data_IF_576909282926
#
_entry.id   IF_576909282926
#
_cell.length_a   1.000
_cell.length_b   1.000
_cell.length_c   1.000
_cell.angle_alpha   90.00
_cell.angle_beta   90.00
_cell.angle_gamma   90.00
#
_symmetry.space_group_name_H-M   'P 1'
#
loop_
_entity.id
_entity.type
_entity.pdbx_description
1 polymer ?
#
# COMPACT_ATOMS: atom_id res chain seq x y z
N UNK A 1 -10.93 -17.11 19.86
CA UNK A 1 -11.22 -16.04 18.77
C UNK A 1 -10.06 -15.24 17.99
N UNK A 2 -9.38 -14.73 16.52
CA UNK A 2 -8.47 -14.14 16.11
C UNK A 2 -8.80 -13.21 16.19
N UNK A 3 -7.91 -11.91 16.22
CA UNK A 3 -7.53 -10.41 16.62
C UNK A 3 -8.66 -9.96 15.50
N UNK A 4 -8.56 -10.04 14.11
CA UNK A 4 -9.49 -9.80 12.81
C UNK A 4 -10.87 -10.41 13.55
N UNK A 5 -11.27 -11.61 13.84
CA UNK A 5 -12.48 -11.97 13.91
C UNK A 5 -12.95 -10.87 15.07
N UNK A 6 -12.53 -10.21 15.84
CA UNK A 6 -12.98 -9.81 17.37
C UNK A 6 -13.19 -8.21 16.69
N UNK A 7 -12.08 -7.72 15.91
CA UNK A 7 -12.29 -6.24 15.52
C UNK A 7 -13.32 -6.34 14.24
N UNK A 8 -14.02 -7.59 13.95
CA UNK A 8 -14.81 -7.33 13.19
C UNK A 8 -16.20 -7.76 13.99
N UNK A 9 -16.27 -7.75 14.95
CA UNK A 9 -17.55 -8.20 15.96
C UNK A 9 -17.93 -6.72 16.82
N UNK A 10 -16.92 -6.34 16.83
CA UNK A 10 -16.67 -5.04 17.65
C UNK A 10 -17.14 -3.95 17.14
N UNK A 11 -16.65 -3.81 15.80
CA UNK A 11 -17.13 -2.98 15.13
C UNK A 11 -18.97 -3.01 14.57
N UNK A 12 -19.07 -4.50 14.13
CA UNK A 12 -20.45 -5.11 13.76
C UNK A 12 -21.34 -4.79 15.38
N UNK A 13 -21.24 -4.57 16.37
CA UNK A 13 -22.09 -4.26 17.31
C UNK A 13 -21.74 -3.25 17.88
N UNK A 14 -21.19 -2.41 17.26
CA UNK A 14 -21.41 -0.59 17.10
C UNK A 14 -21.97 -0.41 15.83
N UNK A 15 -22.80 -0.87 14.94
CA UNK A 15 -23.34 -0.65 13.80
C UNK A 15 -22.16 0.28 13.10
N UNK A 16 -20.86 -0.01 13.10
CA UNK A 16 -20.01 0.72 12.49
C UNK A 16 -19.22 0.14 10.72
N UNK A 17 -20.12 1.01 10.26
CA UNK A 17 -18.59 0.71 8.59
C UNK A 17 -17.60 0.58 9.03
N UNK A 18 -16.65 0.01 7.92
CA UNK A 18 -15.33 0.23 8.05
C UNK A 18 -14.40 1.61 7.70
N UNK A 19 -15.57 2.20 6.93
CA UNK A 19 -15.18 3.43 6.86
C UNK A 19 -15.31 4.03 8.03
N UNK A 20 -16.53 4.55 8.68
CA UNK A 20 -17.02 5.04 10.33
C UNK A 20 -15.93 4.67 11.16
N UNK A 21 -15.42 3.53 10.96
CA UNK A 21 -14.61 2.72 12.29
C UNK A 21 -13.28 3.26 12.14
N UNK A 22 -12.48 3.58 10.48
CA UNK A 22 -11.35 4.19 10.09
C UNK A 22 -11.54 5.63 10.58
N UNK A 23 -12.52 6.68 10.14
CA UNK A 23 -12.72 7.82 10.58
C UNK A 23 -12.70 8.02 12.08
N UNK A 24 -12.83 6.94 12.69
CA UNK A 24 -13.15 7.55 14.32
C UNK A 24 -11.30 7.11 15.10
N UNK A 25 -10.63 6.39 14.59
CA UNK A 25 -9.38 5.88 14.64
C UNK A 25 -8.08 6.66 13.70
N UNK A 26 -8.48 7.94 12.57
CA UNK A 26 -7.94 8.53 12.04
C UNK A 26 -6.86 7.32 11.20
N UNK A 27 -7.67 6.90 10.29
CA UNK A 27 -6.72 5.60 9.23
C UNK A 27 -7.79 5.55 8.41
N UNK A 28 -7.36 4.93 7.34
CA UNK A 28 -7.99 4.39 6.01
C UNK A 28 -8.70 3.62 6.16
N UNK A 29 -10.14 3.34 5.51
CA UNK A 29 -10.87 2.57 5.01
C UNK A 29 -10.11 0.98 4.77
N UNK A 30 -9.47 1.37 3.40
CA UNK A 30 -7.96 0.30 2.97
C UNK A 30 -7.34 -0.71 4.40
N UNK A 31 -6.77 0.54 5.53
CA UNK A 31 -6.15 -0.03 6.55
C UNK A 31 -7.33 -1.02 7.84
N UNK A 32 -8.06 -0.55 8.01
CA UNK A 32 -9.33 -1.60 8.41
C UNK A 32 -9.69 -2.37 7.91
N UNK A 33 -9.72 -2.78 6.39
CA UNK A 33 -9.73 -3.70 5.61
C UNK A 33 -8.46 -4.87 5.51
N UNK A 34 -7.48 -4.30 5.85
CA UNK A 34 -5.81 -5.07 6.04
C UNK A 34 -6.27 -5.73 7.63
N UNK A 35 -6.67 -4.82 8.52
CA UNK A 35 -6.37 -5.70 9.86
C UNK A 35 -7.81 -6.95 10.00
N UNK A 36 -8.60 -6.23 9.26
CA UNK A 36 -9.76 -7.56 8.91
C UNK A 36 -9.63 -8.93 8.74
N UNK A 37 -9.15 -8.70 6.74
CA UNK A 37 -8.46 -9.75 6.62
C UNK A 37 -7.43 -10.99 7.02
N UNK A 38 -7.06 -10.25 8.25
CA UNK A 38 -5.15 -10.49 8.45
C UNK A 38 -3.93 -10.13 7.31
N UNK A 39 -4.10 -8.86 6.23
CA UNK A 39 -3.03 -8.69 5.92
C UNK A 39 -2.07 -8.01 6.47
N UNK A 40 -2.41 -6.95 7.60
CA UNK A 40 -1.67 -6.47 8.67
C UNK A 40 -2.21 -6.08 9.88
N UNK A 41 -1.77 -5.59 11.02
CA UNK A 41 -1.49 -5.87 12.23
C UNK A 41 -2.06 -4.14 12.29
N UNK A 42 -2.55 -3.77 13.33
CA UNK A 42 -2.05 -2.30 13.54
C UNK A 42 -1.29 -2.16 14.69
N UNK A 43 0.05 -1.09 14.55
CA UNK A 43 1.21 -0.75 15.75
C UNK A 43 0.07 -0.68 16.95
N UNK A 44 0.93 -0.57 18.05
CA UNK A 44 0.65 -0.29 19.43
C UNK A 44 0.04 0.75 19.31
N UNK A 45 0.56 2.40 19.33
CA UNK A 45 -0.40 2.92 19.13
C UNK A 45 -1.90 3.19 18.74
N UNK A 46 -2.09 2.08 16.99
CA UNK A 46 -3.63 1.88 16.90
C UNK A 46 -4.52 0.88 18.13
N UNK A 47 -3.20 0.35 18.82
CA UNK A 47 -3.91 -1.20 19.54
C UNK A 47 -4.21 -0.76 21.07
N UNK A 48 -3.88 0.69 21.17
CA UNK A 48 -4.74 1.53 22.48
C UNK A 48 -5.43 2.59 21.78
N UNK A 49 -5.44 3.14 20.89
CA UNK A 49 -6.91 3.63 20.12
C UNK A 49 -7.86 2.33 20.43
N UNK A 50 -7.89 1.57 19.69
CA UNK A 50 -8.82 0.84 19.94
C UNK A 50 -9.75 -0.06 21.03
N UNK A 51 -8.50 -0.17 22.14
CA UNK A 51 -8.95 -0.27 23.19
C UNK A 51 -9.68 0.47 23.97
N UNK A 52 -9.26 1.97 23.73
CA UNK A 52 -9.93 3.30 24.47
C UNK A 52 -11.60 3.33 23.35
N UNK A 53 -11.30 2.80 22.78
CA UNK A 53 -12.68 3.45 21.86
C UNK A 53 -13.90 2.31 22.19
N UNK A 54 -13.24 0.81 22.11
CA UNK A 54 -14.27 0.00 22.49
C UNK A 54 -14.22 -0.31 23.80
N UNK A 55 -13.62 0.44 24.76
CA UNK A 55 -13.69 0.01 26.41
C UNK A 55 -13.21 -1.31 27.18
N UNK A 56 -12.03 -1.86 25.86
CA UNK A 56 -11.48 -3.00 26.28
C UNK A 56 -10.40 -3.33 27.06
N UNK A 57 -9.40 -3.62 27.86
CA UNK A 57 -8.21 -3.84 28.17
C UNK A 57 -7.69 -4.01 26.87
N UNK A 58 -5.73 -3.78 26.68
CA UNK A 58 -4.91 -4.43 25.62
C UNK A 58 -5.13 -5.63 25.69
N UNK A 59 -4.93 -6.66 26.99
CA UNK A 59 -4.83 -7.41 27.11
C UNK A 59 -5.93 -8.66 26.52
N UNK A 60 -7.07 -7.82 26.79
CA UNK A 60 -8.39 -8.92 26.17
C UNK A 60 -8.56 -8.90 24.36
N UNK A 61 -7.53 -7.49 24.27
CA UNK A 61 -7.55 -6.81 22.67
C UNK A 61 -6.50 -7.57 21.82
N UNK A 62 -5.43 -8.47 22.48
CA UNK A 62 -4.09 -8.42 21.93
C UNK A 62 -3.98 -10.23 21.99
N UNK A 63 -5.09 -10.56 23.21
CA UNK A 63 -4.33 -12.26 23.93
C UNK A 63 -4.26 -13.66 22.83
N UNK A 64 -4.79 -13.29 22.01
CA UNK A 64 -4.86 -14.31 20.54
C UNK A 64 -3.60 -13.64 19.14
N UNK A 65 -3.29 -13.22 19.47
CA UNK A 65 -2.48 -12.35 18.23
C UNK A 65 -0.67 -13.02 18.47
N UNK A 66 -0.27 -13.97 17.24
CA UNK A 66 0.83 -14.37 17.48
C UNK A 66 1.65 -13.33 16.97
N UNK A 67 2.90 -12.91 17.64
CA UNK A 67 3.79 -11.99 17.64
C UNK A 67 4.65 -12.11 16.17
N UNK A 68 4.44 -13.33 15.55
CA UNK A 68 5.92 -14.32 14.86
C UNK A 68 4.50 -13.64 13.26
N UNK A 69 3.48 -14.03 13.39
CA UNK A 69 2.57 -13.58 12.25
C UNK A 69 2.59 -11.99 12.30
N UNK A 70 2.56 -11.56 13.00
CA UNK A 70 2.26 -9.91 13.14
C UNK A 70 3.77 -9.26 12.79
N UNK A 71 4.70 -9.91 13.05
CA UNK A 71 6.19 -9.52 12.04
C UNK A 71 6.10 -9.96 10.93
N UNK A 72 6.26 -10.83 10.36
CA UNK A 72 6.22 -11.72 9.26
C UNK A 72 5.17 -10.82 7.76
N UNK A 73 3.89 -10.34 8.70
CA UNK A 73 3.19 -10.06 7.73
C UNK A 73 2.94 -8.27 7.04
N UNK A 74 3.82 -7.86 8.19
CA UNK A 74 4.29 -6.28 8.43
C UNK A 74 5.45 -6.05 8.04
N UNK A 75 6.76 -7.07 7.63
CA UNK A 75 7.53 -7.35 6.51
C UNK A 75 7.10 -7.30 5.02
N UNK A 76 6.47 -8.28 5.28
CA UNK A 76 6.44 -8.02 3.46
C UNK A 76 5.21 -7.08 3.22
N UNK A 77 3.91 -6.58 3.45
CA UNK A 77 3.35 -5.81 3.48
C UNK A 77 4.80 -4.32 2.94
N UNK A 78 5.68 -4.16 4.07
CA UNK A 78 6.78 -3.08 3.84
C UNK A 78 7.88 -3.63 2.55
N UNK A 79 7.92 -4.71 2.05
CA UNK A 79 8.54 -5.02 0.74
C UNK A 79 7.73 -5.25 0.20
N UNK A 80 6.35 -5.47 0.01
CA UNK A 80 5.57 -4.97 -1.13
C UNK A 80 5.85 -3.30 -1.16
N UNK A 81 5.60 -2.55 -0.39
CA UNK A 81 5.31 -1.33 -0.91
C UNK A 81 6.79 -0.28 -1.53
N UNK A 82 7.77 -1.05 -1.57
CA UNK A 82 9.13 -0.94 -1.56
C UNK A 82 9.52 -1.00 -3.21
N UNK A 83 9.15 -2.26 -3.31
CA UNK A 83 8.67 -3.50 -5.21
C UNK A 83 7.41 -2.05 -5.67
N UNK A 84 6.51 -1.53 -5.45
CA UNK A 84 5.82 -1.19 -5.91
C UNK A 84 6.55 0.57 -6.54
N UNK A 85 7.12 0.95 -5.26
CA UNK A 85 8.00 2.44 -5.53
C UNK A 85 8.99 2.28 -6.64
N UNK A 86 9.42 1.13 -6.75
CA UNK A 86 10.88 0.83 -7.48
C UNK A 86 10.62 0.61 -8.90
N UNK A 87 9.06 -0.08 -8.99
CA UNK A 87 8.95 -0.21 -10.59
C UNK A 87 8.09 0.59 -11.10
N UNK A 88 7.43 1.74 -10.37
CA UNK A 88 6.89 3.47 -10.51
C UNK A 88 8.10 3.98 -11.25
N UNK A 89 9.28 4.01 -10.46
CA UNK A 89 10.48 4.70 -11.09
C UNK A 89 11.09 3.87 -12.21
N UNK A 90 11.44 2.51 -12.34
CA UNK A 90 11.63 1.72 -13.86
C UNK A 90 10.80 2.15 -14.62
N UNK A 91 9.52 2.59 -14.96
CA UNK A 91 8.90 2.59 -15.76
C UNK A 91 8.27 4.06 -16.08
N UNK A 92 9.20 5.29 -15.48
CA UNK A 92 9.20 6.43 -15.97
C UNK A 92 10.49 6.66 -16.70
N UNK A 93 11.55 5.85 -16.13
CA UNK A 93 12.93 6.07 -16.68
C UNK A 93 12.45 4.79 -18.28
N UNK A 94 12.07 4.19 -18.51
CA UNK A 94 11.65 3.13 -19.69
C UNK A 94 11.07 4.49 -20.45
N UNK A 95 9.78 5.05 -20.06
CA UNK A 95 9.08 5.92 -20.81
C UNK A 95 10.24 7.09 -21.36
N UNK A 96 10.92 7.69 -20.79
CA UNK A 96 12.24 8.48 -21.21
C UNK A 96 12.88 8.08 -21.90
N UNK A 97 13.78 7.32 -21.74
CA UNK A 97 14.34 6.15 -22.62
C UNK A 97 14.10 5.90 -24.16
N UNK A 98 13.20 5.74 -24.23
CA UNK A 98 12.17 5.35 -25.13
C UNK A 98 11.65 6.80 -26.19
N UNK A 99 11.53 7.81 -25.97
CA UNK A 99 11.24 9.61 -26.16
C UNK A 99 12.88 9.82 -26.68
N UNK A 100 13.94 9.31 -25.59
CA UNK A 100 15.05 9.86 -26.56
C UNK A 100 15.49 8.59 -27.76
N UNK A 101 15.26 7.61 -27.74
CA UNK A 101 15.34 6.95 -29.23
C UNK A 101 14.58 7.55 -30.00
N UNK A 102 13.09 7.78 -29.84
CA UNK A 102 11.99 8.38 -31.28
C UNK A 102 12.96 9.84 -31.27
N UNK A 103 13.39 10.43 -30.85
CA UNK A 103 13.51 11.70 -31.18
C UNK A 103 15.17 11.63 -32.04
N UNK A 104 15.94 10.97 -31.38
CA UNK A 104 17.25 10.34 -32.38
C UNK A 104 16.69 9.67 -33.73
N UNK A 105 15.89 8.85 -33.52
CA UNK A 105 15.67 8.18 -34.82
C UNK A 105 15.37 9.48 -36.37
N UNK A 106 14.12 10.08 -35.25
CA UNK A 106 13.28 11.59 -36.40
C UNK A 106 14.79 11.79 -36.76
N UNK A 107 15.96 12.54 -35.68
CA UNK A 107 16.75 13.71 -36.09
C UNK A 107 17.69 12.53 -37.14
N UNK A 108 17.93 11.27 -37.09
CA UNK A 108 18.80 10.78 -38.33
C UNK A 108 18.14 10.45 -39.59
N UNK A 109 16.84 10.03 -39.69
CA UNK A 109 15.72 10.76 -40.70
C UNK A 109 15.94 11.82 -40.93
N UNK A 110 15.99 12.75 -40.75
CA UNK A 110 16.00 14.10 -41.43
C UNK A 110 17.28 14.64 -41.84
N UNK A 111 18.92 14.12 -41.65
CA UNK A 111 19.83 14.03 -41.80
C UNK A 111 20.00 13.14 -42.88
N UNK A 112 19.54 12.05 -43.21
CA UNK A 112 19.81 11.17 -44.55
C UNK A 112 18.54 11.99 -45.64
N UNK A 113 17.72 12.19 -45.62
CA UNK A 113 16.75 13.11 -46.42
C UNK A 113 17.54 14.26 -46.64
N UNK A 114 17.83 15.10 -45.92
CA UNK A 114 18.74 16.17 -46.05
C UNK A 114 19.70 15.92 -47.39
N UNK A 115 20.56 15.01 -46.83
CA UNK A 115 22.02 14.39 -47.16
C UNK A 115 21.52 14.00 -49.08
N UNK A 116 20.24 13.02 -49.10
CA UNK A 116 20.00 12.35 -50.32
C UNK A 116 19.27 14.16 -51.22
N UNK A 117 18.75 15.01 -50.57
CA UNK A 117 18.26 15.85 -51.00
C UNK A 117 19.53 16.97 -51.67
N UNK A 118 20.66 17.24 -50.81
CA UNK A 118 21.25 18.24 -51.06
C UNK A 118 22.91 17.54 -52.09
N UNK A 119 23.08 16.15 -51.97
CA UNK A 119 24.05 15.42 -53.09
C UNK A 119 23.73 15.28 -54.49
N UNK A 120 22.16 15.70 -54.89
CA UNK A 120 21.95 15.43 -55.96
C UNK A 120 21.98 16.90 -56.53
#
# INVERSE_FOLDING_TARGET
>A
MNFNEKLINLRKSKGLSQQELGNELKVSRQTISKWESCQSYPDFQRLVLLSDYFGLTLDELVRDIDVQEVREKNLNNEKLSSIYSDMNEAKSFIRVCLAIGVVVLIFFAMIVTYGIFFVK
#
